data_IF_407399955973
#
_entry.id   IF_407399955973
#
_cell.length_a   1.000
_cell.length_b   1.000
_cell.length_c   1.000
_cell.angle_alpha   90.00
_cell.angle_beta   90.00
_cell.angle_gamma   90.00
#
_symmetry.space_group_name_H-M   'P 1'
#
loop_
_entity.id
_entity.type
_entity.pdbx_description
1 polymer ?
#
# COMPACT_ATOMS: atom_id res chain seq x y z
N UNK A 1 -9.12 -10.17 5.19
CA UNK A 1 -9.42 -8.88 4.59
C UNK A 1 -9.46 -10.08 3.31
N UNK A 2 -10.60 -10.17 3.09
CA UNK A 2 -11.09 -10.98 1.58
C UNK A 2 -10.36 -10.89 0.17
N UNK A 3 -9.79 -11.67 -0.16
CA UNK A 3 -9.44 -11.54 -1.49
C UNK A 3 -10.38 -10.62 -2.74
N UNK A 4 -9.55 -9.70 -3.52
CA UNK A 4 -10.07 -8.57 -4.12
C UNK A 4 -11.14 -9.60 -5.24
N UNK A 5 -10.58 -10.65 -6.15
CA UNK A 5 -11.70 -11.42 -6.45
C UNK A 5 -12.90 -11.82 -6.43
N UNK A 6 -12.82 -12.14 -5.02
CA UNK A 6 -14.47 -12.55 -4.53
C UNK A 6 -15.54 -11.68 -3.95
N UNK A 7 -14.59 -10.46 -3.69
CA UNK A 7 -15.49 -9.26 -3.68
C UNK A 7 -15.99 -8.58 -5.04
N UNK A 8 -15.01 -8.57 -6.22
CA UNK A 8 -15.90 -8.45 -7.51
C UNK A 8 -16.75 -9.52 -7.93
N UNK A 9 -16.57 -10.59 -7.61
CA UNK A 9 -17.95 -11.49 -7.86
C UNK A 9 -18.88 -11.24 -7.07
N UNK A 10 -18.81 -11.02 -5.72
CA UNK A 10 -20.36 -10.41 -5.49
C UNK A 10 -20.59 -9.38 -5.71
N UNK A 11 -20.13 -8.61 -6.29
CA UNK A 11 -20.19 -7.17 -7.10
C UNK A 11 -20.64 -6.89 -7.99
N UNK A 12 -20.35 -8.52 -9.33
CA UNK A 12 -20.97 -8.77 -10.27
C UNK A 12 -22.33 -9.13 -10.39
N UNK A 13 -22.56 -10.37 -9.17
CA UNK A 13 -23.62 -10.85 -9.42
C UNK A 13 -25.07 -10.37 -8.33
N UNK A 14 -24.30 -9.55 -7.81
CA UNK A 14 -25.47 -8.58 -7.15
C UNK A 14 -25.99 -7.30 -8.71
N UNK A 15 -24.92 -7.22 -9.50
CA UNK A 15 -25.46 -5.91 -10.67
C UNK A 15 -26.11 -6.95 -11.92
N UNK A 16 -26.08 -8.72 -11.42
CA UNK A 16 -27.05 -9.45 -12.10
C UNK A 16 -27.93 -9.78 -11.86
N UNK A 17 -28.73 -8.77 -10.69
CA UNK A 17 -29.75 -9.14 -9.50
C UNK A 17 -29.67 -9.85 -9.02
N UNK A 18 -28.86 -10.93 -8.87
CA UNK A 18 -28.49 -12.11 -7.16
C UNK A 18 -28.89 -11.12 -6.04
N UNK A 19 -29.80 -12.38 -4.90
CA UNK A 19 -29.63 -11.25 -3.74
C UNK A 19 -28.42 -11.81 -2.73
N UNK A 20 -28.31 -10.16 -1.65
CA UNK A 20 -27.31 -10.43 -0.68
C UNK A 20 -27.18 -11.82 -0.35
N UNK A 21 -27.97 -12.18 -0.18
CA UNK A 21 -28.19 -13.43 0.67
C UNK A 21 -27.97 -15.07 0.22
N UNK A 22 -28.77 -14.75 -1.04
CA UNK A 22 -28.12 -16.15 -2.14
C UNK A 22 -26.40 -16.25 -2.27
N UNK A 23 -26.01 -14.58 -2.47
CA UNK A 23 -24.46 -14.55 -2.71
C UNK A 23 -23.92 -14.96 -1.52
N UNK A 24 -24.22 -14.28 -0.41
CA UNK A 24 -23.29 -15.02 1.17
C UNK A 24 -23.51 -16.42 1.28
N UNK A 25 -24.28 -17.16 1.05
CA UNK A 25 -24.56 -18.41 0.67
C UNK A 25 -23.48 -19.60 0.25
N UNK A 26 -23.61 -18.68 -1.26
CA UNK A 26 -22.78 -19.23 -1.99
C UNK A 26 -21.06 -19.01 -2.45
N UNK A 27 -20.81 -17.94 -1.59
CA UNK A 27 -19.36 -17.81 -0.98
C UNK A 27 -19.08 -18.06 0.09
N UNK A 28 -20.01 -18.50 0.79
CA UNK A 28 -19.29 -18.95 2.38
C UNK A 28 -19.49 -17.66 3.01
N UNK A 29 -19.45 -16.14 3.15
CA UNK A 29 -19.26 -15.50 3.87
C UNK A 29 -20.23 -14.69 4.47
N UNK A 30 -19.68 -13.95 5.51
CA UNK A 30 -21.07 -13.22 6.31
C UNK A 30 -22.11 -12.16 5.30
N UNK A 31 -23.15 -12.65 5.74
CA UNK A 31 -24.50 -11.57 4.76
C UNK A 31 -23.77 -10.10 4.96
N UNK A 32 -23.40 -9.85 5.96
CA UNK A 32 -23.09 -8.18 6.71
C UNK A 32 -21.90 -7.60 5.46
N UNK A 33 -20.92 -8.97 5.23
CA UNK A 33 -19.32 -8.52 4.92
C UNK A 33 -19.46 -8.28 3.24
N UNK A 34 -21.27 -9.16 2.53
CA UNK A 34 -21.28 -8.58 0.82
C UNK A 34 -22.17 -8.03 0.94
N UNK A 35 -23.32 -7.57 1.86
CA UNK A 35 -24.07 -6.19 1.77
C UNK A 35 -23.03 -5.08 2.23
N UNK A 36 -22.42 -5.29 2.61
CA UNK A 36 -21.20 -3.80 2.57
C UNK A 36 -20.85 -3.67 1.07
N UNK A 37 -20.00 -4.87 0.58
CA UNK A 37 -19.70 -4.71 -0.64
C UNK A 37 -20.41 -4.55 -1.90
N UNK A 38 -21.66 -4.52 -2.11
CA UNK A 38 -22.58 -4.29 -2.61
C UNK A 38 -23.28 -3.07 -2.51
N UNK A 39 -23.20 -2.37 -1.29
CA UNK A 39 -24.09 -1.27 -0.79
C UNK A 39 -22.91 0.10 -1.66
N UNK A 40 -21.42 -0.21 -1.36
CA UNK A 40 -20.42 0.72 -1.79
C UNK A 40 -20.22 0.55 -3.55
N UNK A 41 -21.38 0.42 -4.34
CA UNK A 41 -21.52 0.50 -5.66
C UNK A 41 -20.66 1.78 -6.44
N UNK A 42 -20.27 2.74 -5.35
CA UNK A 42 -20.30 4.10 -5.82
C UNK A 42 -18.84 4.68 -5.82
N UNK A 43 -18.24 4.33 -4.68
CA UNK A 43 -16.83 4.17 -4.35
C UNK A 43 -16.21 4.13 -5.63
N UNK A 44 -15.54 5.11 -6.84
CA UNK A 44 -14.58 4.20 -7.60
C UNK A 44 -14.01 3.15 -7.08
N UNK A 45 -14.20 1.94 -8.10
CA UNK A 45 -12.95 0.75 -7.79
C UNK A 45 -11.79 1.87 -8.25
N UNK A 46 -11.09 2.16 -6.48
CA UNK A 46 -10.45 3.67 -7.22
C UNK A 46 -8.91 2.69 -7.82
N UNK A 47 -8.36 3.55 -8.48
CA UNK A 47 -7.40 3.42 -9.25
C UNK A 47 -6.10 2.33 -8.93
N UNK A 48 -6.52 2.33 -7.83
CA UNK A 48 -6.01 0.72 -7.35
C UNK A 48 -6.34 -0.31 -8.00
N UNK A 49 -5.64 -1.14 -9.13
CA UNK A 49 -6.24 -2.15 -9.84
C UNK A 49 -4.95 -3.12 -8.88
N UNK A 50 -5.87 -4.76 -8.64
CA UNK A 50 -4.41 -5.82 -8.03
C UNK A 50 -2.84 -5.46 -8.67
N UNK A 51 -2.92 -4.73 -9.59
CA UNK A 51 -1.79 -4.88 -10.08
C UNK A 51 -0.92 -3.93 -9.97
N UNK A 52 -1.63 -2.69 -9.48
CA UNK A 52 -0.70 -1.61 -8.19
C UNK A 52 -0.98 -1.87 -6.93
N UNK A 53 -1.21 -3.24 -6.59
CA UNK A 53 -1.04 -3.17 -5.24
C UNK A 53 0.43 -4.37 -5.01
N UNK A 54 0.87 -3.77 -4.16
CA UNK A 54 2.68 -4.57 -4.38
C UNK A 54 2.20 -5.78 -3.78
N UNK A 55 0.89 -6.42 -2.39
CA UNK A 55 1.06 -7.51 -1.70
C UNK A 55 -0.11 -8.05 -2.99
N UNK A 56 -0.97 -7.55 -3.58
CA UNK A 56 -1.88 -8.51 -4.59
C UNK A 56 -1.55 -9.12 -5.89
N UNK A 57 -0.23 -8.04 -6.38
CA UNK A 57 0.18 -8.57 -7.74
C UNK A 57 0.99 -10.12 -6.96
N UNK A 58 0.93 -11.02 -7.89
CA UNK A 58 1.50 -12.54 -7.84
C UNK A 58 2.96 -12.08 -8.07
N UNK A 59 3.64 -10.97 -8.53
CA UNK A 59 4.90 -10.68 -9.03
C UNK A 59 5.44 -9.81 -7.94
N UNK A 60 6.02 -9.68 -6.68
CA UNK A 60 7.42 -9.71 -6.57
C UNK A 60 7.05 -10.13 -4.80
N UNK A 61 8.49 -11.09 -4.23
CA UNK A 61 8.51 -10.53 -3.51
C UNK A 61 9.37 -9.35 -3.03
N UNK A 62 8.61 -8.39 -2.43
CA UNK A 62 8.97 -7.34 -1.54
C UNK A 62 9.35 -7.94 -0.69
N UNK A 63 10.94 -7.66 -0.75
CA UNK A 63 11.96 -8.31 0.49
C UNK A 63 11.06 -7.73 1.62
N UNK A 64 10.20 -9.08 2.95
CA UNK A 64 9.52 -8.49 3.63
C UNK A 64 10.49 -7.67 5.25
N UNK A 65 11.05 -7.54 5.14
CA UNK A 65 12.10 -6.62 5.86
C UNK A 65 12.72 -5.77 5.17
N UNK A 66 13.28 -5.15 3.63
CA UNK A 66 13.56 -4.36 3.40
C UNK A 66 11.89 -3.18 3.45
N UNK A 67 10.96 -3.69 3.43
CA UNK A 67 9.48 -3.23 3.35
C UNK A 67 9.34 -2.60 4.62
N UNK A 68 9.33 -4.00 5.59
CA UNK A 68 9.56 -3.55 6.90
C UNK A 68 9.55 -2.48 7.73
N UNK A 69 11.53 -2.28 7.55
CA UNK A 69 12.32 -1.80 7.69
C UNK A 69 12.25 0.07 7.67
N UNK A 70 11.50 0.22 5.72
CA UNK A 70 10.93 1.26 5.27
C UNK A 70 9.83 1.75 5.55
N UNK A 71 8.99 0.59 6.40
CA UNK A 71 7.82 1.08 6.70
C UNK A 71 7.41 1.63 8.03
N UNK A 72 8.83 1.04 9.04
CA UNK A 72 9.09 1.72 9.94
C UNK A 72 9.60 2.99 10.62
N UNK A 73 10.72 3.10 9.37
CA UNK A 73 11.02 4.63 9.09
C UNK A 73 9.89 5.90 8.70
N UNK A 74 8.79 5.66 7.64
CA UNK A 74 8.37 6.01 7.33
C UNK A 74 6.87 6.32 8.35
N UNK A 75 6.63 5.37 9.45
CA UNK A 75 5.61 5.10 10.46
C UNK A 75 6.37 6.40 11.97
N UNK A 76 7.70 6.51 11.71
CA UNK A 76 8.16 7.21 13.05
C UNK A 76 9.27 8.32 12.20
N UNK A 77 9.42 8.19 11.43
CA UNK A 77 10.13 9.34 10.90
C UNK A 77 10.74 10.05 9.78
N UNK A 78 9.44 9.71 8.84
CA UNK A 78 9.34 10.08 7.72
C UNK A 78 8.08 10.21 6.90
N UNK A 79 7.92 10.86 5.64
CA UNK A 79 6.18 10.88 4.77
C UNK A 79 6.44 10.87 3.47
N UNK A 80 5.40 10.47 3.06
CA UNK A 80 5.49 10.42 1.30
C UNK A 80 5.23 11.73 0.71
N UNK A 81 6.04 12.26 0.02
CA UNK A 81 5.59 12.97 -0.70
C UNK A 81 5.49 12.84 -2.18
N UNK A 82 4.26 12.96 -2.44
CA UNK A 82 3.46 12.42 -3.89
C UNK A 82 2.97 13.82 -4.91
N UNK A 83 3.42 15.00 -4.38
CA UNK A 83 3.42 16.22 -5.14
C UNK A 83 4.77 16.29 -6.22
N UNK A 84 5.42 15.21 -5.73
CA UNK A 84 6.65 15.34 -6.94
C UNK A 84 6.47 14.13 -8.29
N UNK A 85 6.99 14.48 -9.34
CA UNK A 85 6.23 13.44 -10.55
C UNK A 85 6.50 12.12 -10.17
N UNK A 86 7.66 11.49 -8.96
CA UNK A 86 7.81 10.68 -9.21
C UNK A 86 7.35 10.51 -7.30
N UNK A 87 6.56 9.51 -6.46
CA UNK A 87 6.99 9.60 -5.04
C UNK A 87 8.06 9.50 -4.48
N UNK A 88 8.18 10.08 -3.14
CA UNK A 88 9.31 10.32 -2.32
C UNK A 88 9.10 10.05 -1.19
N UNK A 89 9.80 8.93 -0.60
CA UNK A 89 10.07 8.50 0.85
C UNK A 89 10.71 9.83 1.62
N UNK A 90 11.06 10.65 2.21
CA UNK A 90 11.58 11.65 2.78
C UNK A 90 12.12 11.02 4.41
N UNK A 91 13.17 11.06 4.59
CA UNK A 91 13.40 10.99 6.49
C UNK A 91 13.91 11.61 6.69
N UNK A 92 13.57 11.85 8.04
CA UNK A 92 14.42 13.04 9.13
C UNK A 92 15.09 12.67 10.43
N UNK A 93 16.04 12.13 10.31
CA UNK A 93 16.56 11.32 11.38
C UNK A 93 17.91 13.17 11.87
N UNK A 94 17.73 12.75 13.82
CA UNK A 94 18.73 13.63 14.45
C UNK A 94 20.37 13.20 13.55
N UNK A 95 21.13 13.95 14.47
CA UNK A 95 22.35 13.78 13.57
C UNK A 95 23.22 12.61 14.40
N UNK A 96 22.75 12.04 15.80
CA UNK A 96 22.75 10.99 16.75
C UNK A 96 22.38 9.51 15.66
N UNK A 97 21.83 9.50 14.61
CA UNK A 97 21.05 8.32 14.45
C UNK A 97 21.02 8.26 12.62
N UNK A 98 22.34 8.68 12.30
CA UNK A 98 22.88 8.71 10.99
C UNK A 98 22.58 7.00 10.07
N UNK A 99 23.07 5.99 10.92
CA UNK A 99 23.11 4.32 10.04
C UNK A 99 21.93 4.47 10.25
N UNK A 100 21.06 4.93 10.21
CA UNK A 100 19.50 4.40 9.87
C UNK A 100 19.01 4.85 8.48
N UNK A 101 20.12 6.07 7.91
CA UNK A 101 19.87 6.51 6.85
C UNK A 101 20.78 5.85 5.84
N UNK A 102 21.94 5.27 6.46
CA UNK A 102 22.85 4.44 5.48
C UNK A 102 22.46 3.36 5.45
N UNK A 103 21.21 2.53 6.20
CA UNK A 103 20.98 1.05 6.49
C UNK A 103 19.34 1.68 4.97
N UNK A 104 18.73 2.58 5.21
CA UNK A 104 17.87 2.61 4.41
C UNK A 104 18.35 2.53 2.81
N UNK A 105 19.38 3.55 2.80
CA UNK A 105 19.85 3.41 1.21
C UNK A 105 20.44 2.19 0.88
N UNK A 106 20.93 1.37 1.57
CA UNK A 106 21.21 -0.20 1.16
C UNK A 106 20.03 -1.01 0.89
N UNK A 107 19.08 -0.62 1.47
CA UNK A 107 17.82 -1.51 1.28
C UNK A 107 16.97 -1.62 0.68
N UNK A 108 17.27 -0.92 -0.37
CA UNK A 108 16.21 -0.39 -1.15
C UNK A 108 16.90 -0.36 -2.81
N UNK A 109 16.23 -0.62 -3.99
CA UNK A 109 16.25 -1.04 -5.54
C UNK A 109 16.53 -0.22 -6.22
N UNK A 110 17.71 0.18 -7.28
CA UNK A 110 18.28 1.04 -8.05
C UNK A 110 17.28 1.93 -8.33
N UNK A 111 16.17 1.68 -7.93
CA UNK A 111 15.12 2.87 -8.77
C UNK A 111 14.36 4.22 -7.85
N UNK A 112 14.41 3.38 -6.79
CA UNK A 112 13.70 4.65 -5.56
C UNK A 112 15.33 5.64 -5.21
N UNK A 113 14.47 6.63 -4.42
CA UNK A 113 15.65 8.14 -4.27
C UNK A 113 15.30 8.35 -2.84
N UNK A 114 16.16 8.03 -1.64
CA UNK A 114 15.82 9.10 -0.41
C UNK A 114 16.51 10.33 -0.41
N UNK A 115 15.71 11.20 -0.68
CA UNK A 115 16.20 12.73 -0.14
C UNK A 115 16.08 12.61 1.08
N UNK A 116 17.58 12.24 1.29
CA UNK A 116 17.81 13.06 2.93
C UNK A 116 18.64 13.99 3.29
N UNK A 117 18.59 14.90 4.24
CA UNK A 117 18.60 16.00 4.76
C UNK A 117 20.34 16.42 4.94
N UNK A 118 20.95 15.49 4.31
CA UNK A 118 22.61 15.71 4.54
C UNK A 118 23.42 17.16 3.77
N UNK A 119 22.43 18.13 3.47
CA UNK A 119 23.19 19.17 2.90
C UNK A 119 23.96 20.02 4.11
N UNK A 120 25.08 19.45 3.98
CA UNK A 120 25.92 20.01 5.33
C UNK A 120 26.43 21.50 5.38
N UNK A 121 26.02 22.27 5.90
CA UNK A 121 26.30 23.11 6.87
C UNK A 121 27.82 23.38 6.82
N UNK A 122 28.63 23.66 5.50
CA UNK A 122 29.87 23.90 5.22
C UNK A 122 30.21 25.33 5.74
N UNK A 123 30.54 25.13 7.00
CA UNK A 123 31.04 26.25 7.96
C UNK A 123 32.35 26.20 7.66
N UNK A 124 32.88 26.69 6.82
CA UNK A 124 34.56 28.24 6.55
C UNK A 124 34.84 28.72 6.04
#
# INVERSE_FOLDING_TARGET
MHPLAIRRQARLEHRDGSSISSIAARLGLPYQTVRTWCRDDGAPDSQFTEDRCFRCRDSAPADHEQYSYLLGLYLGNGHLVTSAKVPVLRIYCTATYTALLDQAEWRCSPHWRIASNASGRRDA
#
